data_IF_415102189093
#
_entry.id   IF_415102189093
#
_cell.length_a   1.000
_cell.length_b   1.000
_cell.length_c   1.000
_cell.angle_alpha   90.00
_cell.angle_beta   90.00
_cell.angle_gamma   90.00
#
_symmetry.space_group_name_H-M   'P 1'
#
loop_
_entity.id
_entity.type
_entity.pdbx_description
1 polymer ?
#
# COMPACT_ATOMS: atom_id res chain seq x y z
N UNK A 1 0.90 2.16 -11.53
CA UNK A 1 3.05 2.49 -11.58
C UNK A 1 3.88 2.15 -10.89
N UNK A 2 5.10 1.95 -11.24
CA UNK A 2 5.63 1.34 -10.06
C UNK A 2 6.71 1.82 -9.99
N UNK A 3 7.00 2.15 -8.74
CA UNK A 3 8.23 2.90 -8.31
C UNK A 3 9.13 2.41 -7.85
N UNK A 4 11.31 2.60 -7.40
CA UNK A 4 11.95 2.05 -7.67
C UNK A 4 12.03 1.55 -5.91
N UNK A 5 12.44 0.18 -5.75
CA UNK A 5 12.71 -0.86 -4.47
C UNK A 5 13.44 0.06 -3.83
N UNK A 6 13.42 0.17 -2.40
CA UNK A 6 13.91 0.85 -1.35
C UNK A 6 14.19 -0.34 0.04
N UNK A 7 15.11 0.03 0.56
CA UNK A 7 14.63 -0.69 2.15
C UNK A 7 14.88 0.33 3.19
N UNK A 8 14.33 -0.05 4.16
CA UNK A 8 13.59 1.08 5.48
C UNK A 8 14.45 0.23 6.74
N UNK A 9 14.96 0.59 7.31
CA UNK A 9 15.67 0.09 8.62
C UNK A 9 15.20 0.74 9.92
N UNK A 10 14.31 -0.73 10.85
CA UNK A 10 13.92 -0.04 12.12
C UNK A 10 14.80 -0.16 13.36
N UNK A 11 14.59 0.51 14.07
CA UNK A 11 15.21 1.11 15.43
C UNK A 11 15.45 -0.36 15.89
N UNK A 12 14.87 -1.45 15.72
CA UNK A 12 15.82 -2.87 16.24
C UNK A 12 16.20 -3.17 15.51
N UNK A 13 16.87 -2.67 14.11
CA UNK A 13 17.79 -3.38 13.53
C UNK A 13 17.18 -3.85 11.84
N UNK A 14 16.14 -4.35 12.34
CA UNK A 14 14.72 -5.27 11.39
C UNK A 14 15.19 -4.28 9.79
N UNK A 15 15.51 -4.92 8.75
CA UNK A 15 15.09 -4.43 7.56
C UNK A 15 14.27 -4.93 6.80
N UNK A 16 13.11 -3.59 5.99
CA UNK A 16 12.02 -4.25 5.42
C UNK A 16 12.94 -3.54 4.20
N UNK A 17 12.01 -4.85 3.13
CA UNK A 17 11.88 -4.52 1.70
C UNK A 17 10.73 -3.22 1.35
N UNK A 18 11.34 -2.25 0.55
CA UNK A 18 9.67 -1.56 0.39
C UNK A 18 9.81 -1.10 -0.94
N UNK A 19 8.52 -2.12 -1.92
CA UNK A 19 8.74 -2.08 -3.32
C UNK A 19 7.17 -1.91 -3.77
N UNK A 20 6.96 -1.41 -5.02
CA UNK A 20 5.52 -1.76 -5.61
C UNK A 20 4.88 -2.81 -5.42
N UNK A 21 3.81 -3.13 -5.47
CA UNK A 21 3.12 -4.11 -5.11
C UNK A 21 2.72 -4.79 -6.68
N UNK A 22 2.90 -6.03 -7.18
CA UNK A 22 2.03 -6.58 -8.58
C UNK A 22 1.47 -7.63 -8.10
N UNK A 23 0.52 -8.32 -8.99
CA UNK A 23 -0.59 -9.10 -9.16
C UNK A 23 0.29 -10.39 -8.14
N UNK A 24 1.36 -10.58 -8.20
CA UNK A 24 1.62 -12.05 -7.53
C UNK A 24 1.50 -11.56 -6.17
N UNK A 25 1.20 -10.71 -5.43
CA UNK A 25 1.32 -10.28 -4.53
C UNK A 25 0.48 -10.15 -3.45
N UNK A 26 -0.94 -10.60 -4.47
CA UNK A 26 -2.63 -10.45 -3.93
C UNK A 26 -2.79 -11.33 -3.04
N UNK A 27 -2.31 -12.66 -2.72
CA UNK A 27 -2.23 -13.59 -1.74
C UNK A 27 -1.11 -12.77 -0.22
N UNK A 28 -0.52 -12.39 -0.28
CA UNK A 28 0.36 -11.28 0.74
C UNK A 28 -0.52 -10.17 1.43
N UNK A 29 -1.13 -9.58 0.07
CA UNK A 29 -1.65 -8.21 0.28
C UNK A 29 -3.19 -8.54 0.89
N UNK A 30 -3.90 -9.96 0.58
CA UNK A 30 -5.13 -10.45 0.99
C UNK A 30 -5.12 -10.75 2.72
N UNK A 31 -3.73 -11.81 2.56
CA UNK A 31 -3.84 -11.95 4.57
C UNK A 31 -3.27 -10.82 5.06
N UNK A 32 -2.75 -9.87 4.63
CA UNK A 32 -2.21 -8.41 5.61
C UNK A 32 -3.97 -7.88 6.11
N UNK A 33 -4.79 -7.79 5.07
CA UNK A 33 -5.75 -7.07 4.95
C UNK A 33 -6.44 -7.68 6.18
N UNK A 34 -6.83 -9.26 5.73
CA UNK A 34 -7.08 -9.56 6.98
C UNK A 34 -7.01 -9.38 8.56
N UNK A 35 -5.43 -9.53 8.60
CA UNK A 35 -4.85 -9.10 9.51
C UNK A 35 -4.93 -7.59 10.74
N UNK A 36 -5.07 -6.92 9.52
CA UNK A 36 -5.02 -5.30 9.65
C UNK A 36 -6.94 -4.55 9.96
N UNK A 37 -7.85 -5.28 9.50
CA UNK A 37 -9.28 -5.58 9.39
C UNK A 37 -9.31 -6.29 11.26
N UNK A 38 -8.96 -7.00 11.21
CA UNK A 38 -9.08 -8.07 12.86
C UNK A 38 -8.30 -6.87 14.14
N UNK A 39 -7.40 -6.58 13.63
CA UNK A 39 -6.87 -5.44 14.49
C UNK A 39 -7.37 -4.11 15.05
N UNK A 40 -8.10 -3.66 14.39
CA UNK A 40 -8.91 -2.22 14.40
C UNK A 40 -10.17 -2.21 13.75
N UNK A 41 -11.01 -1.67 14.73
CA UNK A 41 -12.46 -1.44 14.19
C UNK A 41 -12.23 0.00 13.36
N UNK A 42 -11.78 0.51 12.98
CA UNK A 42 -11.68 1.70 12.28
C UNK A 42 -11.47 1.52 10.73
N UNK A 43 -11.46 0.39 10.51
CA UNK A 43 -10.99 -0.27 8.90
C UNK A 43 -12.63 -0.31 8.62
N UNK A 44 -13.39 -0.05 7.19
CA UNK A 44 -14.19 0.04 6.74
C UNK A 44 -14.96 -1.20 6.58
N UNK A 45 -14.22 -2.59 6.75
CA UNK A 45 -14.59 -4.08 6.12
C UNK A 45 -14.15 -5.11 7.36
N UNK A 46 -15.18 -5.82 7.57
CA UNK A 46 -14.71 -6.92 8.59
C UNK A 46 -13.63 -7.88 7.90
N UNK A 47 -13.18 -8.55 8.91
CA UNK A 47 -12.02 -9.48 8.28
C UNK A 47 -12.52 -10.32 7.34
N UNK A 48 -14.29 -11.20 6.87
CA UNK A 48 -15.10 -11.89 6.61
C UNK A 48 -15.27 -11.63 5.33
N UNK A 49 -14.89 -10.15 5.33
CA UNK A 49 -15.22 -9.42 4.03
C UNK A 49 -14.57 -9.19 3.03
N UNK A 50 -13.30 -10.06 2.74
CA UNK A 50 -11.98 -10.27 2.35
C UNK A 50 -12.42 -10.29 1.06
N UNK A 51 -11.23 -9.48 -0.06
CA UNK A 51 -11.61 -9.53 -1.34
C UNK A 51 -11.49 -10.25 -2.04
N UNK A 52 -11.48 -10.65 -3.36
CA UNK A 52 -11.77 -12.09 -4.28
C UNK A 52 -10.33 -11.89 -4.62
N UNK A 53 -9.31 -13.17 -4.65
CA UNK A 53 -8.37 -12.84 -5.10
C UNK A 53 -7.99 -12.49 -6.53
N UNK A 54 -8.71 -13.01 -7.35
CA UNK A 54 -8.76 -13.26 -8.74
C UNK A 54 -8.83 -11.31 -9.25
N UNK A 55 -10.24 -10.31 -8.19
CA UNK A 55 -10.27 -8.97 -8.66
C UNK A 55 -8.94 -8.40 -8.05
N UNK A 56 -8.66 -8.78 -6.99
CA UNK A 56 -7.39 -7.99 -6.21
C UNK A 56 -6.24 -8.25 -7.28
N UNK A 57 -5.80 -9.11 -8.27
CA UNK A 57 -4.66 -9.76 -9.06
C UNK A 57 -4.79 -8.98 -10.13
N UNK A 58 -5.94 -8.23 -10.53
CA UNK A 58 -6.35 -7.50 -11.48
C UNK A 58 -6.34 -6.14 -11.67
N UNK A 59 -6.95 -5.51 -9.88
CA UNK A 59 -6.26 -4.90 -9.87
C UNK A 59 -4.72 -4.36 -9.31
N UNK A 60 -4.12 -5.08 -8.65
CA UNK A 60 -2.75 -4.95 -8.98
C UNK A 60 -2.15 -4.66 -10.07
N UNK A 61 -2.14 -5.37 -10.99
CA UNK A 61 -1.86 -5.30 -12.62
C UNK A 61 -2.16 -4.28 -13.09
N UNK A 62 -3.93 -3.76 -13.05
CA UNK A 62 -3.90 -2.52 -13.20
C UNK A 62 -3.22 -1.00 -13.04
N UNK A 63 -2.90 -1.30 -11.69
CA UNK A 63 -2.31 0.05 -10.44
C UNK A 63 -0.85 0.40 -11.44
N UNK A 64 -0.09 -1.32 -11.40
CA UNK A 64 1.17 -1.40 -12.12
C UNK A 64 1.41 -0.71 -13.42
N UNK A 65 0.75 -0.46 -14.36
CA UNK A 65 0.59 -0.57 -15.58
C UNK A 65 -0.20 1.29 -15.55
N UNK A 66 -1.04 1.41 -14.44
CA UNK A 66 -1.41 3.40 -14.20
C UNK A 66 -0.11 4.10 -14.25
N UNK A 67 -0.26 5.70 -15.25
CA UNK A 67 0.68 6.10 -15.40
C UNK A 67 0.88 7.18 -13.82
N UNK A 68 -0.01 7.14 -12.80
CA UNK A 68 0.43 8.21 -11.97
C UNK A 68 -0.76 7.10 -10.88
N UNK A 69 -1.82 6.25 -11.03
CA UNK A 69 -1.68 5.48 -9.77
C UNK A 69 -0.94 4.56 -9.40
N UNK A 70 -0.28 4.36 -8.02
CA UNK A 70 0.96 3.37 -7.46
C UNK A 70 0.21 2.55 -6.16
N UNK A 71 0.86 1.68 -5.65
CA UNK A 71 0.14 0.87 -4.62
C UNK A 71 1.86 0.30 -4.41
N UNK A 72 1.91 0.45 -2.97
CA UNK A 72 3.63 -0.04 -2.51
C UNK A 72 3.24 -0.49 -1.16
N UNK A 73 4.22 -1.92 -1.09
CA UNK A 73 4.31 -2.75 0.20
C UNK A 73 5.40 -2.64 1.08
N UNK A 74 5.40 -2.76 2.62
CA UNK A 74 6.75 -2.74 3.01
C UNK A 74 6.81 -4.13 3.77
N UNK A 75 8.03 -4.75 3.29
CA UNK A 75 7.68 -6.31 3.53
C UNK A 75 8.88 -6.79 4.74
N UNK A 76 8.56 -7.67 5.28
CA UNK A 76 9.92 -8.06 6.05
C UNK A 76 10.06 -9.60 6.08
N UNK A 77 11.03 -10.09 5.06
CA UNK A 77 11.05 -11.25 4.28
C UNK A 77 10.13 -11.50 3.18
N UNK A 78 9.13 -12.19 3.12
CA UNK A 78 7.92 -12.82 2.31
C UNK A 78 6.48 -11.82 3.17
N UNK A 79 6.35 -11.59 4.19
CA UNK A 79 5.46 -11.01 4.85
C UNK A 79 4.81 -9.45 4.90
N UNK A 80 4.06 -9.67 4.29
CA UNK A 80 3.57 -7.74 3.87
C UNK A 80 3.11 -7.56 5.72
N UNK A 81 3.90 -6.29 5.70
CA UNK A 81 3.89 -5.67 6.96
C UNK A 81 2.79 -4.20 6.95
N UNK A 82 3.05 -3.00 5.81
CA UNK A 82 2.75 -2.51 5.66
C UNK A 82 2.30 -1.63 4.36
N UNK A 83 1.21 -1.21 3.94
CA UNK A 83 0.57 -0.97 2.67
C UNK A 83 0.42 0.48 2.22
N UNK A 84 0.28 1.17 1.22
CA UNK A 84 -0.09 2.20 1.03
C UNK A 84 -0.43 2.37 -0.50
N UNK A 85 -1.71 2.99 -1.13
CA UNK A 85 -2.01 3.15 -2.26
C UNK A 85 -2.61 4.58 -2.74
N UNK A 86 -2.24 5.14 -3.75
CA UNK A 86 -2.56 6.36 -3.99
C UNK A 86 -3.20 5.90 -5.39
N UNK A 87 -4.54 6.77 -5.12
CA UNK A 87 -5.03 6.60 -6.82
C UNK A 87 -5.84 7.62 -6.92
N UNK A 88 -5.94 8.10 -8.52
CA UNK A 88 -6.89 9.33 -9.25
C UNK A 88 -7.93 9.28 -8.60
N UNK A 89 -8.81 10.12 -7.81
CA UNK A 89 -9.76 9.88 -7.18
C UNK A 89 -10.77 9.68 -8.99
N UNK A 90 -11.05 10.27 -10.00
CA UNK A 90 -11.10 9.90 -10.91
C UNK A 90 -10.90 10.42 -11.83
N UNK A 91 -10.98 9.39 -13.37
CA UNK A 91 -10.04 9.65 -14.88
C UNK A 91 -10.89 10.85 -15.18
N UNK A 92 -10.68 12.14 -14.95
CA UNK A 92 -11.26 13.34 -15.60
C UNK A 92 -10.24 14.44 -15.42
N UNK A 93 -10.15 15.00 -16.06
CA UNK A 93 -9.42 16.48 -16.16
C UNK A 93 -9.39 17.72 -15.09
N UNK A 94 -11.25 17.30 -14.65
CA UNK A 94 -11.33 17.78 -13.25
C UNK A 94 -10.59 17.42 -12.02
N UNK A 95 -10.18 16.27 -11.83
CA UNK A 95 -9.69 15.67 -10.74
C UNK A 95 -8.24 15.43 -11.06
N UNK A 96 -7.12 15.97 -12.11
CA UNK A 96 -6.14 15.46 -12.24
C UNK A 96 -5.42 15.63 -10.80
N UNK A 97 -5.49 16.46 -10.25
CA UNK A 97 -4.92 17.20 -9.12
C UNK A 97 -5.37 16.45 -7.65
N UNK A 98 -6.01 15.65 -7.68
CA UNK A 98 -7.12 15.26 -6.38
C UNK A 98 -6.83 13.75 -6.51
N UNK A 99 -6.31 13.19 -4.99
CA UNK A 99 -5.98 11.64 -5.17
C UNK A 99 -6.71 11.20 -3.84
N UNK A 100 -6.56 9.95 -3.94
CA UNK A 100 -7.41 9.37 -2.54
C UNK A 100 -6.04 8.51 -2.15
N UNK A 101 -6.02 8.53 -0.81
CA UNK A 101 -4.67 7.69 -0.21
C UNK A 101 -5.55 6.92 0.88
N UNK A 102 -4.82 5.90 0.51
CA UNK A 102 -4.81 4.84 2.22
C UNK A 102 -3.41 4.41 2.68
N UNK A 103 -3.51 4.13 3.46
CA UNK A 103 -2.01 3.36 4.67
C UNK A 103 -2.82 3.02 5.31
N UNK A 104 -1.92 1.57 6.01
CA UNK A 104 -2.19 0.26 6.80
C UNK A 104 -0.87 0.15 7.23
N UNK A 105 -0.70 -0.47 8.33
CA UNK A 105 0.60 -1.24 9.04
C UNK A 105 -0.29 -1.91 10.17
N UNK A 106 0.05 -3.03 10.02
CA UNK A 106 0.16 -4.43 10.74
C UNK A 106 0.18 -3.81 12.59
N UNK A 107 -0.40 -3.88 13.64
CA UNK A 107 -0.41 -3.32 14.67
C UNK A 107 0.75 -3.85 15.51
N UNK A 108 1.54 -4.97 15.26
CA UNK A 108 3.09 -5.02 15.84
C UNK A 108 4.07 -4.41 15.41
N UNK A 109 3.81 -3.98 14.10
CA UNK A 109 4.95 -2.39 13.76
C UNK A 109 4.24 -1.24 14.06
N UNK A 110 3.58 -1.15 14.60
CA UNK A 110 2.58 0.25 14.98
C UNK A 110 4.16 0.83 16.08
N UNK A 111 4.12 2.36 16.04
CA UNK A 111 5.01 2.94 16.77
C UNK A 111 6.54 3.37 16.55
N UNK A 112 6.93 2.26 15.14
CA UNK A 112 8.13 2.49 14.85
C UNK A 112 9.02 2.88 14.06
N UNK A 113 8.06 3.81 13.13
CA UNK A 113 8.36 4.70 12.07
C UNK A 113 7.78 4.17 10.84
N UNK A 114 7.31 3.38 10.71
CA UNK A 114 6.88 2.62 9.04
C UNK A 114 5.80 3.34 8.63
N UNK A 115 5.45 3.86 9.62
CA UNK A 115 3.26 4.49 9.15
C UNK A 115 4.04 5.83 8.86
N UNK A 116 4.72 6.29 9.42
CA UNK A 116 5.26 8.33 8.63
C UNK A 116 6.18 8.20 7.71
N UNK A 117 7.27 6.99 7.58
CA UNK A 117 8.04 6.29 6.29
C UNK A 117 7.63 6.53 5.00
N UNK A 118 6.04 5.32 5.13
CA UNK A 118 5.34 5.39 4.15
C UNK A 118 4.11 6.36 3.51
N UNK A 119 4.16 7.41 4.84
CA UNK A 119 3.42 8.94 4.45
C UNK A 119 4.12 9.74 3.62
N UNK A 120 5.40 9.55 4.09
CA UNK A 120 6.16 10.74 3.55
C UNK A 120 6.82 9.65 1.76
N UNK A 121 6.54 8.99 1.95
CA UNK A 121 6.89 8.33 0.35
C UNK A 121 6.16 8.55 -0.54
N UNK A 122 4.66 8.39 -0.16
CA UNK A 122 3.61 8.72 -0.74
C UNK A 122 2.96 10.31 -0.82
N UNK A 123 3.75 10.70 -0.16
CA UNK A 123 3.23 12.23 -0.80
C UNK A 123 4.51 12.90 -1.45
N UNK A 124 5.48 12.20 -1.50
CA UNK A 124 6.97 12.56 -2.07
C UNK A 124 6.52 11.92 -3.86
N UNK A 125 6.04 10.94 -3.59
CA UNK A 125 5.62 10.60 -5.28
C UNK A 125 4.09 11.03 -5.41
N UNK A 126 3.23 11.39 -4.72
CA UNK A 126 2.28 11.66 -5.27
C UNK A 126 2.47 13.33 -6.31
N UNK A 127 3.55 14.18 -5.39
CA UNK A 127 3.87 15.34 -5.97
C UNK A 127 4.82 14.81 -7.08
N UNK A 128 5.62 14.20 -7.06
CA UNK A 128 6.49 13.72 -8.27
C UNK A 128 5.16 13.51 -9.94
N UNK A 129 4.07 13.15 -9.13
CA UNK A 129 3.11 12.61 -10.61
C UNK A 129 2.42 13.47 -10.88
N UNK A 130 2.49 14.77 -10.22
CA UNK A 130 1.67 15.96 -10.61
C UNK A 130 0.33 15.86 -10.08
N UNK A 131 0.08 15.25 -8.95
CA UNK A 131 -1.13 15.31 -8.17
C UNK A 131 -1.17 17.00 -7.19
#
# INVERSE_FOLDING_TARGET
MQIESRTFTLPSGEVLTVRSLCADDAEALNAFRYATYSETYFMARYPEEGANLEAMQNRLADCGESPVNFEVGAFAGEKLVGEFGVAQLRPHIKYRHRAVMGISVRKEYWGCGLGSYLMQLAIDQTRANGF
#
